data_IF_465132119279
#
_entry.id   IF_465132119279
#
_cell.length_a   1.000
_cell.length_b   1.000
_cell.length_c   1.000
_cell.angle_alpha   90.00
_cell.angle_beta   90.00
_cell.angle_gamma   90.00
#
_symmetry.space_group_name_H-M   'P 1'
#
loop_
_entity.id
_entity.type
_entity.pdbx_description
1 polymer ?
#
# COMPACT_ATOMS: atom_id res chain seq x y z
N UNK A 1 -40.52 -8.94 11.52
CA UNK A 1 -39.98 -10.72 12.53
C UNK A 1 -39.11 -11.99 11.21
N UNK A 2 -40.05 -11.66 10.40
CA UNK A 2 -39.57 -13.55 9.57
C UNK A 2 -38.47 -13.38 8.62
N UNK A 3 -37.86 -12.66 8.51
CA UNK A 3 -36.57 -12.44 7.78
C UNK A 3 -35.04 -12.70 8.31
N UNK A 4 -34.92 -12.04 9.46
CA UNK A 4 -33.61 -12.31 10.61
C UNK A 4 -33.36 -13.78 10.52
N UNK A 5 -34.79 -13.97 11.08
CA UNK A 5 -34.23 -15.55 11.34
C UNK A 5 -33.80 -16.43 10.67
N UNK A 6 -34.15 -17.17 9.26
CA UNK A 6 -34.11 -17.29 8.28
C UNK A 6 -32.51 -17.14 7.89
N UNK A 7 -32.10 -16.03 7.56
CA UNK A 7 -30.62 -15.66 7.35
C UNK A 7 -29.89 -16.58 8.20
N UNK A 8 -30.24 -16.23 9.77
CA UNK A 8 -28.70 -16.80 10.51
C UNK A 8 -28.94 -18.43 10.45
N UNK A 9 -29.94 -19.03 10.03
CA UNK A 9 -30.08 -20.86 10.47
C UNK A 9 -29.60 -20.88 8.73
N UNK A 10 -29.09 -20.23 7.68
CA UNK A 10 -28.39 -20.95 6.52
C UNK A 10 -27.14 -20.38 6.35
N UNK A 11 -26.87 -19.57 7.01
CA UNK A 11 -24.98 -19.50 7.65
C UNK A 11 -24.23 -20.75 8.17
N UNK A 12 -24.43 -21.84 7.70
CA UNK A 12 -23.27 -22.61 8.51
C UNK A 12 -21.99 -21.85 9.53
N UNK A 13 -22.20 -21.72 10.06
CA UNK A 13 -20.52 -21.21 11.04
C UNK A 13 -19.16 -22.05 10.29
N UNK A 14 -19.63 -22.97 9.25
CA UNK A 14 -18.19 -23.41 8.26
C UNK A 14 -18.09 -22.79 7.33
N UNK A 15 -19.08 -21.82 6.46
CA UNK A 15 -19.02 -20.91 5.29
C UNK A 15 -17.82 -20.26 5.15
N UNK A 16 -17.02 -20.35 4.14
CA UNK A 16 -15.43 -19.57 3.55
C UNK A 16 -15.76 -18.33 3.77
N UNK A 17 -17.30 -17.72 3.47
CA UNK A 17 -18.18 -16.67 3.19
C UNK A 17 -18.02 -15.97 4.49
N UNK A 18 -17.69 -14.77 4.50
CA UNK A 18 -18.32 -13.61 5.68
C UNK A 18 -20.17 -13.42 5.31
N UNK A 19 -20.50 -13.41 7.16
CA UNK A 19 -21.72 -13.05 6.78
C UNK A 19 -22.54 -11.56 6.28
N UNK A 20 -21.13 -10.81 5.84
CA UNK A 20 -21.40 -9.47 5.59
C UNK A 20 -21.94 -9.74 4.14
N UNK A 21 -20.33 -10.30 3.36
CA UNK A 21 -20.75 -11.28 2.18
C UNK A 21 -21.27 -11.70 1.52
N UNK A 22 -22.16 -12.55 2.37
CA UNK A 22 -23.12 -13.00 2.47
C UNK A 22 -24.57 -12.46 2.03
N UNK A 23 -25.00 -11.28 3.30
CA UNK A 23 -26.08 -10.74 2.94
C UNK A 23 -26.29 -9.81 1.85
N UNK A 24 -24.66 -9.08 1.02
CA UNK A 24 -24.57 -8.23 0.21
C UNK A 24 -24.84 -8.79 -1.05
N UNK A 25 -24.82 -10.17 -1.03
CA UNK A 25 -24.74 -10.49 -1.96
C UNK A 25 -26.43 -11.66 -2.65
N UNK A 26 -26.53 -11.88 -1.67
CA UNK A 26 -27.92 -12.65 -1.56
C UNK A 26 -29.35 -11.82 -1.02
N UNK A 27 -28.94 -10.80 -1.01
CA UNK A 27 -30.31 -10.29 -0.36
C UNK A 27 -30.81 -8.81 -0.75
N UNK A 28 -32.18 -8.77 -0.69
CA UNK A 28 -32.38 -7.46 -1.97
C UNK A 28 -32.38 -6.34 -0.54
N UNK A 29 -31.47 -5.34 -0.34
CA UNK A 29 -31.29 -4.73 0.14
C UNK A 29 -32.31 -2.97 0.24
N UNK A 30 -33.72 -3.06 0.54
CA UNK A 30 -34.51 -1.81 0.31
C UNK A 30 -33.73 -0.46 0.62
N UNK A 31 -33.94 0.96 -0.23
CA UNK A 31 -33.58 2.10 0.15
C UNK A 31 -34.14 2.67 1.77
N UNK A 32 -33.37 2.58 2.44
CA UNK A 32 -33.13 2.86 3.90
C UNK A 32 -32.04 3.51 4.36
N UNK A 33 -31.61 4.33 5.39
CA UNK A 33 -30.49 4.58 6.17
C UNK A 33 -29.86 3.64 6.55
N UNK A 34 -29.98 2.55 7.37
CA UNK A 34 -29.38 1.55 7.88
C UNK A 34 -28.91 0.87 6.69
N UNK A 35 -29.22 0.57 5.83
CA UNK A 35 -29.32 -0.55 4.57
C UNK A 35 -27.89 0.78 3.77
N UNK A 36 -28.22 1.79 3.46
CA UNK A 36 -27.17 2.73 3.09
C UNK A 36 -26.63 2.75 3.81
N UNK A 37 -26.11 2.87 4.95
CA UNK A 37 -24.59 2.57 5.78
C UNK A 37 -24.23 1.93 5.27
N UNK A 38 -24.78 0.45 5.34
CA UNK A 38 -24.48 -1.17 5.08
C UNK A 38 -23.53 -0.91 3.48
N UNK A 39 -24.36 -0.39 2.57
CA UNK A 39 -23.75 -0.31 1.44
C UNK A 39 -22.38 0.53 1.30
N UNK A 40 -22.20 1.96 1.92
CA UNK A 40 -20.83 2.34 2.00
C UNK A 40 -19.96 1.56 2.62
N UNK A 41 -20.59 0.75 3.70
CA UNK A 41 -19.00 -0.27 4.13
C UNK A 41 -19.16 -1.15 3.31
N UNK A 42 -19.74 -1.43 2.90
CA UNK A 42 -19.39 -2.34 1.78
C UNK A 42 -18.25 -1.98 0.79
N UNK A 43 -18.87 -1.10 -0.35
CA UNK A 43 -18.43 -0.21 -1.23
C UNK A 43 -16.85 0.09 -0.30
N UNK A 44 -16.65 0.64 0.62
CA UNK A 44 -15.19 0.82 1.65
C UNK A 44 -14.74 -0.42 1.70
N UNK A 45 -15.21 -1.37 1.90
CA UNK A 45 -14.67 -2.75 2.28
C UNK A 45 -13.59 -3.52 0.92
N UNK A 46 -14.98 -3.44 -0.11
CA UNK A 46 -14.31 -4.14 -0.94
C UNK A 46 -13.35 -3.08 -2.09
N UNK A 47 -13.37 -1.67 -1.89
CA UNK A 47 -11.95 -0.91 -2.70
C UNK A 47 -10.58 -0.94 -1.95
N UNK A 48 -10.71 -2.26 -0.64
CA UNK A 48 -9.45 -2.04 0.56
C UNK A 48 -8.43 -2.45 -0.39
N UNK A 49 -7.22 -2.15 -0.13
CA UNK A 49 -5.98 -2.81 -0.81
C UNK A 49 -4.91 -2.91 0.49
N UNK A 50 -4.43 -4.50 0.60
CA UNK A 50 -3.67 -5.08 1.23
C UNK A 50 -2.79 -5.76 0.92
N UNK A 51 -1.32 -4.77 0.98
CA UNK A 51 -0.19 -5.51 0.23
C UNK A 51 0.54 -6.08 1.41
N UNK A 52 1.63 -6.96 1.31
CA UNK A 52 2.12 -8.32 1.87
C UNK A 52 3.65 -8.13 1.52
N UNK A 53 4.99 -7.32 2.00
CA UNK A 53 5.84 -6.84 1.13
C UNK A 53 6.64 -8.37 0.97
N UNK A 54 6.58 -9.26 2.51
CA UNK A 54 8.01 -10.21 2.61
C UNK A 54 7.25 -11.54 1.47
N UNK A 55 5.70 -11.42 1.01
CA UNK A 55 5.28 -12.35 0.54
C UNK A 55 5.16 -11.78 -1.17
N UNK A 56 6.16 -12.35 -1.98
CA UNK A 56 6.23 -11.23 -2.85
C UNK A 56 4.66 -11.80 -4.05
N UNK A 57 3.78 -12.77 -3.90
CA UNK A 57 2.49 -12.68 -4.32
C UNK A 57 1.39 -12.49 -3.63
N UNK A 58 1.84 -11.38 -2.41
CA UNK A 58 0.55 -10.93 -1.92
C UNK A 58 0.06 -10.25 -1.85
N UNK A 59 -0.79 -9.57 -2.14
CA UNK A 59 -1.65 -8.55 -2.05
C UNK A 59 -2.98 -9.60 -2.06
N UNK A 60 -3.87 -8.60 -1.57
CA UNK A 60 -5.20 -8.43 -1.49
C UNK A 60 -5.95 -7.30 -1.63
N UNK A 61 -7.38 -7.70 -2.63
CA UNK A 61 -8.01 -5.74 -2.80
C UNK A 61 -9.01 -6.23 -3.97
N UNK A 62 -9.51 -5.25 -4.35
CA UNK A 62 -10.43 -5.29 -5.45
C UNK A 62 -9.97 -5.69 -6.61
N UNK A 63 -8.80 -6.04 -7.17
CA UNK A 63 -8.59 -5.58 -8.65
C UNK A 63 -7.88 -7.42 -8.27
N UNK A 64 -8.60 -8.66 -8.74
CA UNK A 64 -8.00 -10.03 -9.48
C UNK A 64 -7.77 -9.68 -10.98
N UNK A 65 -6.39 -9.14 -10.88
CA UNK A 65 -5.57 -9.06 -12.57
C UNK A 65 -5.04 -10.21 -12.39
N UNK A 66 -4.90 -11.54 -13.54
CA UNK A 66 -4.38 -12.32 -14.30
C UNK A 66 -3.41 -11.19 -14.99
N UNK A 67 -3.28 -10.04 -14.81
CA UNK A 67 -2.57 -9.21 -15.86
C UNK A 67 -1.27 -8.83 -15.16
N UNK A 68 -0.48 -9.16 -15.90
CA UNK A 68 1.11 -9.04 -16.16
C UNK A 68 1.52 -7.18 -15.45
N UNK A 69 2.58 -7.09 -14.62
CA UNK A 69 2.57 -5.51 -14.25
C UNK A 69 2.88 -4.56 -15.48
N UNK A 70 3.87 -5.59 -16.68
CA UNK A 70 4.20 -4.83 -18.29
C UNK A 70 2.75 -4.58 -18.95
N UNK A 71 1.67 -5.60 -18.95
CA UNK A 71 0.40 -5.10 -19.45
C UNK A 71 -0.22 -4.15 -18.72
N UNK A 72 -0.50 -4.68 -17.67
CA UNK A 72 -1.04 -3.29 -16.81
C UNK A 72 -0.78 -1.71 -17.29
N UNK A 73 0.70 -1.62 -17.05
CA UNK A 73 1.47 -0.58 -17.34
C UNK A 73 1.14 0.29 -19.09
N UNK A 74 1.38 -0.68 -19.95
CA UNK A 74 0.85 -0.41 -20.87
C UNK A 74 -0.57 -0.37 -21.73
N UNK A 75 -1.91 -0.99 -21.04
CA UNK A 75 -2.77 -0.77 -21.26
C UNK A 75 -3.47 0.34 -20.68
N UNK A 76 -3.11 1.07 -19.72
CA UNK A 76 -3.66 1.96 -18.93
C UNK A 76 -2.50 3.27 -19.51
N UNK A 77 -2.06 3.47 -21.04
CA UNK A 77 -1.13 4.44 -21.49
C UNK A 77 -0.13 5.31 -20.80
N UNK A 78 0.23 4.21 -19.63
CA UNK A 78 1.41 5.32 -18.68
C UNK A 78 2.73 5.01 -18.86
N UNK A 79 3.00 4.20 -19.92
CA UNK A 79 4.48 3.88 -20.13
C UNK A 79 5.75 5.03 -20.05
N UNK A 80 5.27 6.08 -20.96
CA UNK A 80 6.09 7.27 -20.19
C UNK A 80 5.86 8.30 -18.65
N UNK A 81 4.93 8.00 -18.19
CA UNK A 81 4.56 8.31 -17.02
C UNK A 81 5.58 7.66 -16.61
N UNK A 82 5.69 6.11 -16.35
CA UNK A 82 6.32 5.20 -15.62
C UNK A 82 7.55 5.66 -16.05
N UNK A 83 8.05 5.81 -17.01
CA UNK A 83 9.74 6.22 -17.24
C UNK A 83 10.16 7.44 -16.83
N UNK A 84 9.15 8.58 -17.05
CA UNK A 84 9.80 10.07 -15.79
C UNK A 84 9.51 9.50 -14.39
N UNK A 85 8.72 8.69 -13.76
CA UNK A 85 8.98 7.91 -12.21
C UNK A 85 9.76 7.33 -12.26
N UNK A 86 10.93 6.20 -12.63
CA UNK A 86 11.73 5.77 -12.95
C UNK A 86 13.59 6.50 -13.04
N UNK A 87 13.30 7.80 -13.59
CA UNK A 87 14.17 8.74 -13.73
C UNK A 87 14.30 9.65 -12.45
N UNK A 88 13.00 9.73 -12.16
CA UNK A 88 12.82 10.47 -10.77
C UNK A 88 13.59 10.00 -9.66
N UNK A 89 13.99 8.73 -10.08
CA UNK A 89 14.47 7.61 -8.86
C UNK A 89 16.04 7.02 -9.38
N UNK A 90 16.65 7.98 -10.33
CA UNK A 90 17.84 8.18 -10.61
C UNK A 90 18.11 6.85 -11.88
N UNK A 91 17.05 6.51 -12.13
CA UNK A 91 17.08 4.88 -13.18
C UNK A 91 16.62 5.14 -14.96
N UNK A 92 17.88 5.91 -15.80
CA UNK A 92 17.46 6.36 -16.75
C UNK A 92 17.26 5.52 -17.82
N UNK A 93 16.31 4.92 -18.39
CA UNK A 93 15.74 3.62 -19.16
C UNK A 93 15.17 4.53 -20.57
N UNK A 94 15.06 4.49 -21.58
CA UNK A 94 14.30 5.25 -22.81
C UNK A 94 13.24 3.73 -22.73
N UNK A 95 11.87 4.17 -22.58
CA UNK A 95 11.03 2.95 -22.94
C UNK A 95 10.09 2.92 -23.47
N UNK A 96 9.35 2.18 -24.00
CA UNK A 96 8.00 2.02 -24.66
C UNK A 96 7.38 0.98 -24.91
N UNK A 97 6.08 0.73 -25.01
CA UNK A 97 4.96 -0.47 -24.68
C UNK A 97 4.65 -1.01 -26.45
N UNK A 98 4.90 -2.25 -26.42
CA UNK A 98 4.71 -2.94 -27.52
C UNK A 98 4.46 -3.95 -27.48
N UNK A 99 3.67 -5.13 -28.44
CA UNK A 99 3.05 -6.36 -28.09
C UNK A 99 4.22 -7.11 -29.09
N UNK A 100 4.20 -8.44 -28.29
CA UNK A 100 5.31 -9.63 -28.50
C UNK A 100 4.63 -10.86 -28.38
N UNK A 101 4.31 -11.68 -29.40
CA UNK A 101 3.15 -13.02 -29.10
C UNK A 101 2.24 -13.05 -28.72
N UNK A 102 1.12 -11.50 -29.14
CA UNK A 102 -0.31 -11.39 -28.48
C UNK A 102 -0.42 -10.80 -26.91
N UNK A 103 0.96 -10.26 -26.39
CA UNK A 103 1.33 -10.17 -25.29
C UNK A 103 1.73 -8.52 -25.09
N UNK A 104 1.34 -7.99 -23.92
CA UNK A 104 1.81 -6.24 -23.94
C UNK A 104 3.02 -6.73 -23.07
N UNK A 105 3.83 -5.68 -23.83
CA UNK A 105 5.27 -5.81 -23.01
C UNK A 105 6.03 -4.51 -23.02
N UNK A 106 6.72 -3.74 -22.32
CA UNK A 106 8.00 -2.83 -22.08
C UNK A 106 8.78 -2.91 -22.50
N UNK A 107 9.78 -2.31 -23.54
CA UNK A 107 11.12 -2.44 -23.87
C UNK A 107 11.97 -1.47 -23.46
N UNK A 108 12.80 -1.58 -22.89
CA UNK A 108 14.20 -0.49 -23.10
C UNK A 108 14.60 -0.71 -24.57
N UNK A 109 14.66 0.81 -25.35
CA UNK A 109 15.41 1.56 -26.13
C UNK A 109 17.17 1.71 -25.99
N UNK A 110 18.05 1.35 -26.78
CA UNK A 110 19.41 1.41 -26.90
C UNK A 110 19.90 1.66 -28.05
N UNK A 111 20.71 2.20 -28.48
CA UNK A 111 21.24 3.01 -29.85
C UNK A 111 21.39 1.86 -30.97
N UNK A 112 21.55 0.42 -30.42
CA UNK A 112 21.63 -0.37 -31.40
C UNK A 112 21.23 -1.55 -31.17
N UNK A 113 19.92 -1.53 -30.18
CA UNK A 113 19.07 -2.84 -29.78
C UNK A 113 18.36 -2.62 -28.65
N UNK A 114 16.89 -3.43 -29.29
CA UNK A 114 15.46 -3.15 -27.71
C UNK A 114 15.93 -4.62 -27.17
N UNK A 115 15.57 -4.30 -25.71
CA UNK A 115 15.65 -5.25 -25.09
C UNK A 115 14.23 -5.07 -24.25
N UNK A 116 14.08 -6.01 -23.45
CA UNK A 116 12.80 -6.11 -22.72
C UNK A 116 12.89 -5.94 -21.07
N UNK A 117 12.40 -4.93 -20.71
CA UNK A 117 12.78 -4.07 -19.32
C UNK A 117 12.59 -5.58 -18.02
N UNK A 118 11.83 -6.39 -18.33
CA UNK A 118 11.85 -7.11 -17.40
C UNK A 118 12.97 -7.86 -17.18
N UNK A 119 13.36 -8.55 -18.60
CA UNK A 119 15.15 -9.45 -18.73
C UNK A 119 15.97 -8.36 -18.05
N UNK A 120 16.12 -7.32 -18.30
CA UNK A 120 17.18 -6.28 -17.99
C UNK A 120 16.91 -5.95 -16.81
N UNK A 121 16.44 -5.06 -16.23
CA UNK A 121 15.80 -4.45 -15.14
C UNK A 121 16.39 -5.68 -13.90
N UNK A 122 17.05 -4.67 -13.03
CA UNK A 122 17.38 -5.12 -11.60
C UNK A 122 16.68 -5.56 -10.74
N UNK A 123 16.78 -6.39 -9.47
CA UNK A 123 15.13 -6.64 -8.51
C UNK A 123 14.84 -5.54 -8.10
N UNK A 124 15.28 -4.53 -7.67
CA UNK A 124 15.17 -3.53 -7.08
C UNK A 124 14.18 -2.02 -8.53
N UNK A 125 14.54 -2.15 -9.47
CA UNK A 125 13.80 -1.83 -10.65
C UNK A 125 12.60 -2.92 -11.12
N UNK A 126 12.51 -3.78 -10.78
CA UNK A 126 11.28 -4.52 -10.69
C UNK A 126 10.50 -4.42 -9.43
N UNK A 127 10.37 -4.10 -8.66
CA UNK A 127 9.95 -3.81 -7.43
C UNK A 127 9.20 -2.64 -7.52
N UNK A 128 10.16 -1.72 -8.09
CA UNK A 128 9.58 -0.39 -8.37
C UNK A 128 8.48 -0.02 -9.53
N UNK A 129 8.72 -1.08 -10.78
CA UNK A 129 7.58 -1.61 -11.78
C UNK A 129 6.19 -2.09 -11.14
N UNK A 130 6.56 -2.97 -10.37
CA UNK A 130 5.45 -3.51 -9.36
C UNK A 130 4.42 -2.25 -8.56
N UNK A 131 5.01 -1.47 -7.93
CA UNK A 131 4.92 -0.76 -7.18
C UNK A 131 4.24 0.28 -8.07
N UNK A 132 4.74 0.88 -9.18
CA UNK A 132 4.01 1.80 -9.77
C UNK A 132 2.77 1.32 -10.35
N UNK A 133 2.85 0.10 -11.24
CA UNK A 133 1.79 -0.66 -11.69
C UNK A 133 0.49 -0.37 -10.46
N UNK A 134 0.60 -0.49 -9.12
CA UNK A 134 -0.16 0.10 -8.08
C UNK A 134 -0.91 1.06 -7.85
N UNK A 135 0.31 1.55 -7.93
CA UNK A 135 0.48 3.21 -7.56
C UNK A 135 -0.63 3.72 -8.50
N UNK A 136 -0.73 3.95 -9.68
CA UNK A 136 -1.46 4.00 -10.71
C UNK A 136 -2.94 3.37 -10.56
N UNK A 137 -3.35 2.99 -9.77
CA UNK A 137 -4.54 2.19 -9.32
C UNK A 137 -5.26 2.63 -8.06
N UNK A 138 -4.11 3.04 -6.85
CA UNK A 138 -4.25 3.38 -5.61
C UNK A 138 -5.63 4.43 -5.40
N UNK A 139 -5.14 5.04 -6.22
CA UNK A 139 -6.23 6.33 -6.30
C UNK A 139 -8.16 6.38 -6.28
N UNK A 140 -8.08 4.79 -6.91
CA UNK A 140 -9.64 4.07 -6.77
C UNK A 140 -9.58 3.79 -5.55
N UNK A 141 -8.74 3.31 -4.32
CA UNK A 141 -8.82 2.41 -3.22
C UNK A 141 -9.64 3.39 -2.55
N UNK A 142 -10.47 2.69 -1.38
CA UNK A 142 -10.40 3.69 0.00
C UNK A 142 -9.57 3.60 1.12
N UNK A 143 -8.99 2.68 1.02
CA UNK A 143 -7.79 2.52 2.32
C UNK A 143 -7.11 1.65 1.53
N UNK A 144 -5.51 2.01 1.45
CA UNK A 144 -4.46 1.48 1.42
C UNK A 144 -3.70 0.66 2.61
N UNK A 145 -3.60 -0.63 2.97
CA UNK A 145 -1.98 -1.00 3.84
C UNK A 145 -0.65 -1.02 3.33
N UNK A 146 0.19 -1.05 3.40
CA UNK A 146 1.43 -1.80 2.68
C UNK A 146 2.57 -2.10 4.16
N UNK A 147 2.90 -3.26 4.31
CA UNK A 147 3.32 -4.09 4.96
C UNK A 147 4.76 -4.12 4.79
N UNK A 148 5.81 -3.86 5.78
CA UNK A 148 7.21 -3.47 5.23
C UNK A 148 7.36 -3.01 3.65
N UNK A 149 7.26 -1.92 3.67
CA UNK A 149 6.48 -1.39 2.34
C UNK A 149 8.11 -1.15 1.55
N UNK A 150 9.06 -0.86 2.39
CA UNK A 150 10.63 -1.10 1.92
C UNK A 150 11.27 -2.10 1.72
N UNK A 151 11.13 -3.45 2.08
CA UNK A 151 11.70 -4.10 2.08
C UNK A 151 12.65 -4.53 1.25
N UNK A 152 12.62 -3.86 -0.31
CA UNK A 152 13.01 -3.92 -1.39
C UNK A 152 13.86 -2.63 -1.68
N UNK A 153 13.88 -1.55 -1.28
CA UNK A 153 14.35 -0.72 -1.15
C UNK A 153 15.43 -0.33 -0.58
N UNK A 154 16.24 0.73 -1.37
CA UNK A 154 17.29 1.09 -0.34
C UNK A 154 16.57 2.93 0.41
N UNK A 155 17.31 3.13 1.14
CA UNK A 155 16.92 4.21 2.00
C UNK A 155 16.40 6.03 0.93
N UNK A 156 17.38 6.13 0.05
CA UNK A 156 16.30 7.58 -1.23
C UNK A 156 15.26 6.68 -1.41
N UNK A 157 15.25 5.70 -1.84
CA UNK A 157 14.35 5.24 -2.61
C UNK A 157 13.49 4.56 -2.09
N UNK A 158 13.19 4.50 -0.76
CA UNK A 158 12.11 4.05 0.05
C UNK A 158 11.53 5.51 0.38
N UNK A 159 12.29 6.80 0.51
CA UNK A 159 11.66 8.27 0.51
C UNK A 159 10.70 8.26 -0.33
N UNK A 160 11.34 8.50 -1.73
CA UNK A 160 10.67 8.35 -2.80
C UNK A 160 9.56 8.20 -2.93
N UNK A 161 9.26 6.46 -2.71
CA UNK A 161 7.99 5.81 -2.93
C UNK A 161 7.34 6.58 -1.38
N UNK A 162 7.64 6.79 -0.75
CA UNK A 162 7.12 7.27 0.53
C UNK A 162 5.98 8.65 -0.26
N UNK A 163 7.18 9.11 -0.30
CA UNK A 163 6.72 10.82 -1.15
C UNK A 163 5.45 10.63 -2.89
N UNK A 164 5.85 9.79 -3.26
CA UNK A 164 4.59 9.22 -3.93
C UNK A 164 3.24 8.97 -3.66
N UNK A 165 3.35 7.83 -2.46
CA UNK A 165 2.13 7.43 -1.63
C UNK A 165 1.51 9.10 -0.97
N UNK A 166 2.37 9.68 -0.58
CA UNK A 166 1.71 10.93 0.01
C UNK A 166 1.34 11.52 -0.67
N UNK A 167 1.27 12.03 -2.03
CA UNK A 167 0.83 12.44 -3.11
C UNK A 167 -0.85 12.14 -3.41
N UNK A 168 -1.58 10.89 -2.91
CA UNK A 168 -2.30 10.05 -3.18
C UNK A 168 -3.38 11.13 -2.28
N UNK A 169 -4.21 11.49 -3.13
CA UNK A 169 -5.25 12.30 -2.48
C UNK A 169 -6.74 11.63 -2.23
N UNK A 170 -7.14 11.91 -1.57
CA UNK A 170 -8.62 10.69 -1.22
C UNK A 170 -8.67 9.49 -0.28
N UNK A 171 -7.43 9.09 -0.54
CA UNK A 171 -7.04 7.62 0.54
C UNK A 171 -6.28 7.34 1.29
N UNK A 172 -6.93 6.72 2.31
CA UNK A 172 -6.41 6.60 3.51
C UNK A 172 -4.92 5.49 3.40
N UNK A 173 -3.79 5.61 3.83
CA UNK A 173 -2.16 4.74 3.63
C UNK A 173 -1.80 4.76 4.96
N UNK A 174 -1.63 3.43 5.08
CA UNK A 174 -0.81 3.01 6.10
C UNK A 174 0.59 2.08 5.61
N UNK A 175 1.96 2.54 6.01
CA UNK A 175 2.89 1.42 5.70
C UNK A 175 3.73 1.31 6.81
N UNK A 176 4.04 0.11 7.09
CA UNK A 176 5.32 -0.14 8.07
C UNK A 176 6.77 -0.39 7.19
N UNK A 177 7.35 -0.10 8.21
CA UNK A 177 8.83 -0.56 8.26
C UNK A 177 9.60 -0.34 9.60
N UNK A 178 10.71 -1.04 9.29
CA UNK A 178 11.86 -1.09 10.17
C UNK A 178 12.82 0.26 10.19
N UNK A 179 12.80 0.55 8.94
CA UNK A 179 13.80 1.82 8.68
C UNK A 179 13.58 3.07 9.43
N UNK A 180 14.32 3.40 10.77
CA UNK A 180 13.80 4.70 11.79
C UNK A 180 14.38 5.95 10.98
N UNK A 181 14.94 5.49 9.31
CA UNK A 181 15.63 6.81 9.11
C UNK A 181 14.36 7.17 7.89
N UNK A 182 13.69 6.84 7.71
CA UNK A 182 12.50 7.47 7.22
C UNK A 182 11.49 8.28 8.50
N UNK A 183 11.65 8.48 9.65
CA UNK A 183 10.78 9.33 10.42
C UNK A 183 11.63 10.68 10.44
N UNK A 184 10.98 11.36 9.58
CA UNK A 184 11.51 12.66 9.30
C UNK A 184 10.36 13.61 8.79
N UNK A 185 10.42 14.68 9.10
CA UNK A 185 9.11 16.01 9.68
C UNK A 185 9.37 16.26 8.20
N UNK A 186 10.11 15.99 7.14
CA UNK A 186 9.78 16.37 5.81
C UNK A 186 8.95 15.50 5.09
N UNK A 187 9.22 14.23 5.56
CA UNK A 187 8.45 12.71 4.70
C UNK A 187 6.52 13.30 5.20
N UNK A 188 6.62 13.20 6.64
CA UNK A 188 5.01 12.65 7.50
C UNK A 188 5.54 13.87 8.32
N UNK A 189 3.74 14.12 9.08
CA UNK A 189 3.60 14.86 10.45
C UNK A 189 3.45 14.21 11.21
N UNK A 190 4.20 14.97 12.50
CA UNK A 190 4.43 14.04 13.73
C UNK A 190 3.60 12.38 14.26
N UNK A 191 1.88 13.29 14.03
CA UNK A 191 1.10 12.67 14.56
C UNK A 191 0.43 11.92 13.35
N UNK A 192 1.52 11.59 12.34
CA UNK A 192 0.97 10.73 10.87
C UNK A 192 2.28 9.24 11.60
N UNK A 193 3.25 9.27 12.40
CA UNK A 193 4.37 8.33 12.92
C UNK A 193 3.30 7.38 14.15
N UNK A 194 3.36 6.65 13.92
CA UNK A 194 2.68 5.20 14.91
C UNK A 194 3.84 4.54 15.70
N UNK A 195 4.02 3.90 16.47
CA UNK A 195 4.66 3.37 17.31
C UNK A 195 3.96 1.70 17.55
N UNK A 196 4.53 0.61 16.96
CA UNK A 196 4.06 -0.19 17.48
C UNK A 196 4.58 -1.20 18.28
N UNK A 197 4.41 -1.70 19.57
CA UNK A 197 5.15 -2.27 20.33
C UNK A 197 3.81 -2.75 21.23
N UNK A 198 4.55 -3.73 22.09
CA UNK A 198 3.60 -4.54 23.03
C UNK A 198 2.36 -4.78 22.94
N UNK A 199 1.99 -4.75 22.04
CA UNK A 199 0.93 -5.04 21.88
C UNK A 199 0.28 -3.73 21.41
N UNK A 200 0.59 -2.60 21.37
CA UNK A 200 -0.10 -1.49 21.61
C UNK A 200 0.56 -0.75 20.36
N UNK A 201 -0.73 0.36 19.58
CA UNK A 201 0.05 1.57 18.76
C UNK A 201 -0.38 2.40 19.37
N UNK A 202 0.84 3.63 19.37
CA UNK A 202 0.87 4.72 19.92
C UNK A 202 1.53 5.83 19.14
N UNK A 203 0.72 6.94 18.80
CA UNK A 203 1.51 8.80 17.76
C UNK A 203 2.80 8.96 18.78
N UNK A 204 4.03 9.18 18.10
CA UNK A 204 5.07 9.51 18.27
C UNK A 204 4.44 10.96 19.06
N UNK A 205 3.69 11.72 18.74
CA UNK A 205 3.36 13.00 19.61
C UNK A 205 2.75 12.01 20.84
N UNK A 206 2.45 11.55 20.92
CA UNK A 206 1.82 10.71 22.22
C UNK A 206 2.48 9.92 23.41
N UNK A 207 3.95 10.08 22.91
CA UNK A 207 4.89 9.45 23.76
C UNK A 207 5.93 10.63 24.50
N UNK A 208 5.88 12.01 23.94
CA UNK A 208 6.47 13.05 24.83
C UNK A 208 5.04 14.19 25.38
N UNK A 209 5.15 14.91 26.42
CA UNK A 209 4.63 16.43 26.59
C UNK A 209 5.13 17.36 26.00
N UNK A 210 6.79 17.32 25.17
CA UNK A 210 7.04 18.84 24.20
C UNK A 210 6.07 18.41 23.37
N UNK A 211 5.60 19.65 22.72
CA UNK A 211 4.81 19.90 21.42
C UNK A 211 6.08 19.66 20.36
N UNK A 212 5.98 18.67 19.59
CA UNK A 212 6.37 18.42 18.39
C UNK A 212 6.92 19.54 17.32
N UNK A 213 7.71 19.97 17.19
CA UNK A 213 7.90 21.01 16.09
C UNK A 213 8.51 20.67 14.97
N UNK A 214 8.39 21.29 13.54
CA UNK A 214 9.30 20.47 12.81
C UNK A 214 10.70 20.12 12.61
N UNK A 215 11.09 21.17 13.68
CA UNK A 215 12.65 21.27 13.67
C UNK A 215 13.29 19.68 14.61
N UNK A 216 12.65 18.99 15.07
CA UNK A 216 12.68 18.06 16.16
C UNK A 216 13.21 16.80 15.53
N UNK A 217 13.98 15.99 15.79
CA UNK A 217 14.84 14.80 15.02
C UNK A 217 13.56 13.91 15.51
N UNK A 218 12.61 13.36 15.16
CA UNK A 218 11.43 11.99 15.62
C UNK A 218 12.53 10.83 15.51
N UNK A 219 13.45 10.88 14.79
CA UNK A 219 14.41 9.53 14.68
C UNK A 219 15.25 9.29 16.13
N UNK A 220 15.89 10.32 16.58
CA UNK A 220 16.23 10.25 17.55
C UNK A 220 15.76 10.31 19.29
N UNK A 221 14.48 11.07 19.08
CA UNK A 221 13.42 11.45 19.87
C UNK A 221 13.04 9.75 20.18
N UNK A 222 12.47 9.01 19.44
CA UNK A 222 12.45 7.16 19.25
C UNK A 222 13.50 6.59 19.82
N UNK A 223 14.52 6.49 19.51
CA UNK A 223 15.92 6.13 19.87
C UNK A 223 15.75 6.19 21.32
N UNK A 224 15.78 7.60 21.37
CA UNK A 224 16.07 7.80 22.90
C UNK A 224 14.62 7.17 24.17
N UNK A 225 13.28 7.03 23.69
CA UNK A 225 11.99 6.54 24.01
C UNK A 225 12.11 5.25 24.22
N UNK A 226 12.52 4.29 23.14
CA UNK A 226 13.22 2.66 23.42
C UNK A 226 14.19 2.76 24.30
N UNK A 227 15.38 3.50 25.13
CA UNK A 227 16.08 3.25 25.50
C UNK A 227 15.43 3.46 27.43
N UNK A 228 14.60 4.46 27.36
CA UNK A 228 14.25 4.46 28.81
C UNK A 228 12.84 3.21 28.81
N UNK A 229 12.50 2.93 27.80
CA UNK A 229 11.21 1.28 27.92
C UNK A 229 12.47 -0.17 28.55
N UNK A 230 13.23 0.05 27.78
CA UNK A 230 14.40 -0.95 27.83
C UNK A 230 14.85 -1.16 29.50
N UNK A 231 15.21 0.12 29.73
CA UNK A 231 15.81 0.43 31.11
C UNK A 231 14.82 0.04 32.26
N UNK A 232 13.24 0.39 32.13
CA UNK A 232 11.98 -0.20 32.64
C UNK A 232 11.77 -1.69 33.05
N UNK A 233 12.17 -2.39 31.99
CA UNK A 233 11.76 -3.79 31.95
C UNK A 233 13.10 -4.81 32.94
N UNK A 234 14.17 -4.17 32.99
CA UNK A 234 15.45 -4.76 33.94
C UNK A 234 15.54 -4.58 35.65
N UNK A 235 14.21 -3.67 35.69
CA UNK A 235 13.86 -3.26 37.31
C UNK A 235 12.98 -3.99 37.79
N UNK A 236 12.13 -5.08 37.11
CA UNK A 236 10.91 -5.58 37.76
C UNK A 236 11.28 -7.25 37.56
#
# INVERSE_FOLDING_TARGET
VGSEMCIRDRIKSESPISRVRYVNNNSILTDNEQNRVFKKFIDFVERMLLFYSLDSRGYEGFTNGNEGVAEGIVNSGKVRDFQRFLKENDIDYELYGCEVDGKKAIYCHFDNTDADFFKIASTGTRSLALFYYWYIRMEKASFVFIDEFDAFYHFELSESVQRHLNQIAGVQIFTTTHNTDLMSNDLLRPDSYFLLANNSIKAISQLTEKELRQAHNLQKMYKACLLYTSDAADDL
#
